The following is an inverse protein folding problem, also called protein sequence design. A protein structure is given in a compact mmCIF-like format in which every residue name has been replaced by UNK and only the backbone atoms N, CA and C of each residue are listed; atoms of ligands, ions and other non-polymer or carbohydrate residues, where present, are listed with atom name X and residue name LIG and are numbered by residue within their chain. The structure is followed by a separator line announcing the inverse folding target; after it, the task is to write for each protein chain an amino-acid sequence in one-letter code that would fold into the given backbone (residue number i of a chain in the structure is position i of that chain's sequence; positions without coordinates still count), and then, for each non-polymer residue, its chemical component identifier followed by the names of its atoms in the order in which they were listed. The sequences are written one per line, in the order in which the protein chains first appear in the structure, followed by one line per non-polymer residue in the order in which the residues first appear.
data_IF_581077399823
#
_entry.id   IF_581077399823
#
_cell.length_a   1.000
_cell.length_b   1.000
_cell.length_c   1.000
_cell.angle_alpha   90.00
_cell.angle_beta   90.00
_cell.angle_gamma   90.00
#
_symmetry.space_group_name_H-M   'P 1'
#
loop_
_entity.id
_entity.type
_entity.pdbx_description
1 polymer ?
#
# COMPACT_ATOMS: atom_id res chain seq x y z
N UNK A 1 19.37 -16.38 36.70
CA UNK A 1 18.66 -16.78 36.51
C UNK A 1 18.03 -16.29 34.98
N UNK A 2 18.91 -16.94 34.06
CA UNK A 2 18.32 -16.66 32.32
C UNK A 2 16.95 -16.89 32.15
N UNK A 3 16.23 -16.04 31.92
CA UNK A 3 14.99 -16.28 30.91
C UNK A 3 14.97 -17.08 30.01
N UNK A 4 14.70 -17.85 29.27
CA UNK A 4 14.88 -18.65 27.84
C UNK A 4 13.07 -17.99 26.99
N UNK A 5 13.48 -17.32 26.11
CA UNK A 5 12.27 -16.82 25.21
C UNK A 5 11.56 -18.06 24.60
N UNK A 6 10.51 -18.58 24.59
CA UNK A 6 10.03 -19.76 23.94
C UNK A 6 9.61 -19.51 22.66
N UNK A 7 9.91 -19.32 21.21
CA UNK A 7 9.63 -19.67 19.69
C UNK A 7 8.23 -19.68 19.70
N UNK A 8 7.59 -18.51 18.76
CA UNK A 8 6.35 -18.89 18.58
C UNK A 8 6.43 -19.18 17.08
N UNK A 9 5.56 -20.54 17.14
CA UNK A 9 5.50 -21.46 15.71
C UNK A 9 4.40 -20.40 15.18
N UNK A 10 4.85 -19.92 13.85
CA UNK A 10 3.40 -19.55 13.05
C UNK A 10 3.25 -20.27 11.77
N UNK A 11 1.45 -21.04 11.74
CA UNK A 11 0.94 -21.90 11.07
C UNK A 11 0.56 -21.09 9.82
N UNK A 12 1.73 -21.37 9.01
CA UNK A 12 1.13 -21.17 7.82
C UNK A 12 0.12 -22.34 6.65
N UNK A 13 -1.27 -21.96 6.80
CA UNK A 13 -1.97 -22.28 6.07
C UNK A 13 -2.33 -22.36 4.31
N UNK A 14 -1.35 -23.31 3.79
CA UNK A 14 -1.26 -23.18 2.40
C UNK A 14 -2.89 -24.44 1.86
N UNK A 15 -3.96 -23.81 1.07
CA UNK A 15 -4.90 -24.09 0.95
C UNK A 15 -4.27 -24.53 -0.55
N UNK A 16 -4.58 -25.95 -0.32
CA UNK A 16 -4.49 -26.59 -1.74
C UNK A 16 -5.57 -27.03 -2.35
N UNK A 17 -6.15 -26.51 -3.34
CA UNK A 17 -7.73 -26.79 -4.04
C UNK A 17 -6.76 -27.97 -4.85
N UNK A 18 -6.98 -29.26 -4.79
CA UNK A 18 -7.07 -30.83 -5.66
C UNK A 18 -8.68 -30.56 -6.24
N UNK A 19 -8.81 -30.55 -8.11
CA UNK A 19 -10.04 -31.26 -8.23
C UNK A 19 -9.56 -32.30 -8.76
N UNK A 20 -10.28 -33.63 -8.19
CA UNK A 20 -10.44 -35.25 -9.05
C UNK A 20 -11.46 -35.03 -10.23
N UNK A 21 -11.59 -35.59 -10.57
CA UNK A 21 -12.46 -36.38 -11.55
C UNK A 21 -12.08 -36.10 -13.10
N UNK A 22 -11.39 -37.83 -13.66
CA UNK A 22 -11.77 -39.01 -14.24
C UNK A 22 -12.06 -38.65 -15.53
N UNK A 23 -11.78 -39.48 -17.36
CA UNK A 23 -11.10 -40.57 -16.70
C UNK A 23 -10.50 -40.53 -18.36
N UNK A 24 -9.45 -41.58 -18.96
CA UNK A 24 -9.71 -42.27 -19.22
C UNK A 24 -8.43 -43.21 -20.05
N UNK A 25 -7.55 -44.11 -20.06
CA UNK A 25 -7.32 -44.83 -20.98
C UNK A 25 -5.86 -44.70 -21.16
N UNK A 26 -5.07 -46.44 -21.20
CA UNK A 26 -3.42 -47.13 -21.91
C UNK A 26 -2.53 -46.76 -20.87
N UNK A 27 -2.15 -48.27 -20.45
CA UNK A 27 -1.26 -48.93 -20.36
C UNK A 27 -0.09 -48.76 -21.24
N UNK A 28 1.30 -48.18 -20.90
CA UNK A 28 2.55 -49.20 -21.06
C UNK A 28 3.06 -49.34 -20.01
N UNK A 29 3.79 -50.65 -19.90
CA UNK A 29 5.13 -50.94 -18.87
C UNK A 29 6.16 -51.05 -19.92
N UNK A 30 7.22 -50.18 -19.38
CA UNK A 30 8.81 -50.55 -19.69
C UNK A 30 9.88 -50.00 -18.85
N UNK A 31 10.49 -51.03 -18.11
CA UNK A 31 11.70 -51.12 -17.16
C UNK A 31 12.74 -51.22 -17.68
N UNK A 32 14.46 -50.82 -17.01
CA UNK A 32 15.49 -51.03 -17.18
C UNK A 32 16.01 -49.81 -18.20
N UNK A 33 17.28 -49.27 -17.11
CA UNK A 33 18.28 -49.58 -16.57
C UNK A 33 18.42 -48.47 -16.13
N UNK A 34 19.68 -48.54 -14.87
CA UNK A 34 20.81 -48.08 -14.76
C UNK A 34 21.99 -46.98 -15.37
N UNK A 35 22.34 -46.05 -14.97
CA UNK A 35 23.91 -45.96 -14.75
C UNK A 35 24.35 -44.48 -14.09
N UNK A 36 25.13 -44.99 -12.96
CA UNK A 36 26.09 -43.73 -12.52
C UNK A 36 27.16 -43.63 -13.37
N UNK A 37 27.48 -42.41 -13.24
CA UNK A 37 28.64 -41.90 -13.29
C UNK A 37 29.57 -40.50 -12.63
N UNK A 38 30.42 -40.36 -11.91
CA UNK A 38 30.35 -39.32 -11.64
C UNK A 38 31.77 -38.86 -11.59
N UNK A 39 32.24 -37.66 -11.67
CA UNK A 39 33.64 -37.08 -11.59
C UNK A 39 34.01 -35.85 -12.76
N UNK A 40 34.29 -34.93 -12.90
CA UNK A 40 35.53 -34.47 -12.11
C UNK A 40 35.41 -32.62 -12.02
N UNK A 41 35.68 -31.96 -10.76
CA UNK A 41 35.73 -30.95 -10.69
C UNK A 41 36.99 -30.00 -11.57
N UNK A 42 36.75 -28.89 -12.04
CA UNK A 42 37.57 -27.97 -12.39
C UNK A 42 36.86 -26.76 -11.86
N UNK A 43 38.53 -26.37 -10.98
CA UNK A 43 38.34 -24.83 -10.07
C UNK A 43 38.71 -24.07 -11.39
N UNK A 44 37.99 -22.90 -11.24
CA UNK A 44 38.20 -21.47 -11.82
C UNK A 44 37.73 -20.56 -10.50
N UNK A 45 38.18 -19.53 -9.96
CA UNK A 45 38.60 -18.58 -9.20
C UNK A 45 38.96 -17.37 -9.75
N UNK A 46 37.58 -16.68 -9.97
CA UNK A 46 37.23 -15.43 -9.72
C UNK A 46 36.55 -14.40 -8.68
N UNK A 47 37.46 -13.90 -8.09
CA UNK A 47 37.01 -12.81 -7.05
C UNK A 47 35.84 -11.49 -7.52
N UNK A 48 35.11 -11.04 -6.36
CA UNK A 48 34.61 -9.73 -6.16
C UNK A 48 32.87 -10.09 -7.34
N UNK A 49 31.93 -9.84 -6.58
CA UNK A 49 31.81 -8.98 -5.02
C UNK A 49 30.33 -9.59 -4.56
N UNK A 50 30.54 -8.85 -3.41
CA UNK A 50 29.73 -9.12 -2.65
C UNK A 50 28.31 -8.44 -2.73
N UNK A 51 26.98 -9.60 -2.22
CA UNK A 51 25.82 -8.94 -2.57
C UNK A 51 25.56 -8.43 -1.70
N UNK A 52 24.50 -7.39 -1.62
CA UNK A 52 23.26 -6.80 -1.35
C UNK A 52 21.81 -7.13 -1.48
N UNK A 53 21.69 -8.72 -1.27
CA UNK A 53 20.41 -8.70 -1.50
C UNK A 53 19.67 -8.84 -0.30
N UNK A 54 19.23 -7.14 -0.30
CA UNK A 54 18.09 -7.28 0.49
C UNK A 54 16.84 -8.16 0.48
N UNK A 55 16.91 -9.28 1.35
CA UNK A 55 15.76 -9.80 1.85
C UNK A 55 14.85 -8.82 2.32
N UNK A 56 13.91 -8.01 1.37
CA UNK A 56 12.70 -7.79 1.64
C UNK A 56 11.72 -8.90 2.30
N UNK A 57 11.51 -9.04 3.83
CA UNK A 57 11.29 -10.05 4.95
C UNK A 57 9.86 -8.96 5.55
N UNK A 58 8.76 -9.55 5.30
CA UNK A 58 7.59 -9.07 5.63
C UNK A 58 6.70 -8.73 4.39
N UNK A 59 5.71 -9.33 4.26
CA UNK A 59 4.61 -9.54 3.21
C UNK A 59 3.66 -8.51 3.75
N UNK A 60 3.31 -6.97 2.59
CA UNK A 60 2.08 -6.39 2.58
C UNK A 60 2.65 -6.47 0.93
N UNK A 61 2.26 -7.28 0.11
CA UNK A 61 3.10 -6.60 -1.12
C UNK A 61 1.86 -6.33 -2.66
N UNK A 62 0.88 -5.57 -2.05
CA UNK A 62 -0.08 -4.82 -2.03
C UNK A 62 -0.63 -3.86 -2.46
N UNK A 63 -0.16 -3.02 -1.35
CA UNK A 63 -0.21 -1.70 -1.41
C UNK A 63 0.27 -0.90 -2.66
N UNK A 64 1.18 -0.94 -3.49
CA UNK A 64 1.74 -0.37 -4.78
C UNK A 64 0.87 0.32 -5.77
N UNK A 65 -0.81 -0.06 -5.55
CA UNK A 65 -1.91 0.29 -6.66
C UNK A 65 -1.56 -0.31 -8.07
N UNK A 66 -1.03 -1.48 -8.45
CA UNK A 66 -0.26 -2.05 -9.08
C UNK A 66 -0.18 -1.27 -10.54
N UNK A 67 0.42 -1.98 -11.63
CA UNK A 67 0.95 -0.70 -12.93
C UNK A 67 -0.12 -0.35 -13.88
N UNK A 68 -0.54 0.65 -14.01
CA UNK A 68 -1.71 1.01 -15.00
C UNK A 68 -1.19 1.62 -16.22
N UNK A 69 -0.06 1.32 -16.87
CA UNK A 69 0.97 1.46 -18.21
C UNK A 69 1.16 2.84 -18.50
N UNK A 70 0.83 3.97 -17.14
CA UNK A 70 1.01 5.74 -17.45
C UNK A 70 1.54 5.42 -15.95
N UNK A 71 2.91 6.34 -16.26
CA UNK A 71 3.79 6.21 -15.07
C UNK A 71 3.53 7.17 -14.66
N UNK A 72 3.02 8.44 -15.15
CA UNK A 72 2.42 9.65 -14.27
C UNK A 72 1.11 9.35 -12.98
N UNK A 73 0.29 8.74 -13.92
CA UNK A 73 -0.59 7.57 -12.91
C UNK A 73 -0.18 6.92 -12.17
N UNK A 74 0.96 6.14 -12.20
CA UNK A 74 1.51 4.93 -11.58
C UNK A 74 2.58 5.87 -9.93
N UNK A 75 3.08 6.86 -10.89
CA UNK A 75 3.91 7.63 -9.65
C UNK A 75 3.03 8.41 -9.22
N UNK A 76 2.24 9.03 -9.29
CA UNK A 76 1.06 10.05 -8.43
C UNK A 76 0.29 8.99 -8.10
N UNK A 77 0.09 7.61 -7.75
CA UNK A 77 -0.85 7.14 -6.88
C UNK A 77 0.31 6.24 -5.68
N UNK A 78 1.13 5.94 -6.11
CA UNK A 78 2.26 5.62 -4.95
C UNK A 78 2.78 6.63 -3.96
N UNK A 79 2.54 7.84 -4.29
CA UNK A 79 3.13 9.37 -3.92
C UNK A 79 1.64 9.60 -2.91
N UNK A 80 0.45 9.19 -3.20
CA UNK A 80 -0.52 9.43 -2.96
C UNK A 80 -1.15 8.69 -1.77
N UNK A 81 -0.98 7.36 -1.48
CA UNK A 81 -1.20 6.36 -0.98
C UNK A 81 0.00 6.58 0.08
N UNK A 82 1.61 7.44 -0.19
CA UNK A 82 2.22 7.99 1.06
C UNK A 82 1.29 8.51 1.78
N UNK A 83 0.69 9.99 1.44
CA UNK A 83 0.20 10.92 2.05
C UNK A 83 -1.21 10.29 2.62
N UNK A 84 -2.00 9.08 2.10
CA UNK A 84 -2.76 8.65 3.02
C UNK A 84 -2.07 7.87 4.43
N UNK A 85 -1.20 7.24 4.04
CA UNK A 85 -0.45 6.85 5.24
C UNK A 85 0.22 7.73 6.25
N UNK A 86 0.42 8.74 5.66
CA UNK A 86 1.10 10.41 7.24
C UNK A 86 -0.22 10.24 7.68
N UNK A 87 -1.27 10.90 6.89
CA UNK A 87 -2.85 11.58 7.52
C UNK A 87 -2.74 10.29 8.94
N UNK A 88 -3.19 9.17 8.51
CA UNK A 88 -3.00 8.17 9.56
C UNK A 88 -1.93 8.29 10.73
N UNK A 89 -0.87 7.93 10.43
CA UNK A 89 0.54 8.50 11.47
C UNK A 89 0.33 9.89 12.30
N UNK A 90 -0.13 10.72 11.43
CA UNK A 90 -0.26 12.13 12.51
C UNK A 90 -1.86 12.34 13.23
N UNK A 91 -2.50 11.35 13.27
CA UNK A 91 -3.44 11.42 14.27
C UNK A 91 -3.66 10.18 15.23
N UNK A 92 -2.51 8.99 15.03
CA UNK A 92 -2.34 8.68 15.60
C UNK A 92 -1.04 9.03 16.92
N UNK A 93 -0.21 10.01 16.20
CA UNK A 93 0.57 10.52 16.94
C UNK A 93 0.21 11.32 18.09
N UNK A 94 -0.57 12.16 17.04
CA UNK A 94 -1.63 13.52 18.36
C UNK A 94 -2.44 12.37 19.48
N UNK A 95 -2.65 11.16 18.88
CA UNK A 95 -3.34 10.55 20.42
C UNK A 95 -2.16 10.22 21.27
N UNK A 96 -0.61 10.29 21.23
CA UNK A 96 -0.25 9.51 21.52
C UNK A 96 0.14 8.01 21.29
N UNK A 97 -0.32 7.20 20.19
CA UNK A 97 -0.16 6.03 20.14
C UNK A 97 0.56 5.37 19.05
N UNK A 98 2.16 5.67 19.23
CA UNK A 98 3.03 6.03 18.81
C UNK A 98 3.51 4.55 17.91
N UNK A 99 3.01 3.36 19.08
CA UNK A 99 2.91 1.73 18.24
C UNK A 99 2.15 1.52 16.92
N UNK A 100 1.14 2.00 17.28
CA UNK A 100 -0.11 2.13 16.14
C UNK A 100 0.36 2.82 15.04
N UNK A 101 1.22 4.09 15.47
CA UNK A 101 1.62 4.80 14.22
C UNK A 101 2.66 4.68 13.52
N UNK A 102 3.64 3.62 13.95
CA UNK A 102 5.12 3.49 13.06
C UNK A 102 4.74 2.48 11.92
N UNK A 103 3.37 1.49 11.89
CA UNK A 103 3.48 1.14 10.82
C UNK A 103 3.13 1.65 9.44
N UNK A 104 2.49 2.64 9.65
CA UNK A 104 1.95 3.75 8.62
C UNK A 104 2.72 4.51 7.83
N UNK A 105 4.19 4.71 8.67
CA UNK A 105 5.46 4.88 8.19
C UNK A 105 6.15 4.22 7.63
N UNK A 106 6.45 2.61 8.03
CA UNK A 106 7.53 1.67 7.63
C UNK A 106 6.31 1.37 6.55
N UNK A 107 5.54 1.35 6.06
CA UNK A 107 4.88 1.29 4.40
C UNK A 107 4.96 1.98 3.26
N UNK A 108 5.26 3.30 3.83
CA UNK A 108 5.69 4.24 2.65
C UNK A 108 7.48 4.15 2.50
N UNK A 109 7.79 3.62 3.42
CA UNK A 109 9.12 3.43 3.07
C UNK A 109 10.02 1.71 2.66
N UNK A 110 9.31 1.05 3.68
CA UNK A 110 9.49 0.24 2.86
C UNK A 110 9.40 -0.71 1.80
N UNK A 111 8.16 -0.45 1.82
CA UNK A 111 6.84 -0.75 0.40
C UNK A 111 6.71 -0.14 -0.69
N UNK A 112 6.43 0.81 -0.83
CA UNK A 112 5.93 2.05 -1.47
C UNK A 112 7.04 2.81 -1.54
N UNK A 113 8.47 3.09 -1.32
CA UNK A 113 9.16 3.94 -2.02
C UNK A 113 10.31 3.46 -3.03
N UNK A 114 10.46 2.23 -2.79
CA UNK A 114 11.09 1.39 -4.39
C UNK A 114 10.46 1.67 -5.81
N UNK A 115 8.77 1.87 -5.44
CA UNK A 115 7.69 2.08 -6.54
C UNK A 115 8.10 3.58 -7.50
N UNK A 116 8.84 4.81 -6.50
CA UNK A 116 8.80 6.15 -6.80
C UNK A 116 10.29 6.47 -6.84
N UNK A 117 10.82 5.47 -6.94
CA UNK A 117 12.69 5.70 -6.63
C UNK A 117 13.14 6.10 -7.83
N UNK A 118 13.04 5.22 -8.83
CA UNK A 118 13.66 5.77 -10.08
C UNK A 118 13.24 6.87 -10.68
N UNK A 119 11.75 7.33 -10.63
CA UNK A 119 11.29 8.40 -10.63
C UNK A 119 10.99 9.67 -10.55
N UNK A 120 11.99 9.75 -9.30
CA UNK A 120 12.21 10.51 -8.50
C UNK A 120 13.54 11.44 -9.40
N UNK A 121 14.27 10.50 -9.66
CA UNK A 121 15.82 10.41 -10.24
C UNK A 121 15.84 11.12 -11.20
N UNK A 122 14.76 10.71 -12.17
CA UNK A 122 14.03 11.04 -13.84
C UNK A 122 13.23 12.47 -13.46
N UNK A 123 12.83 12.81 -12.61
CA UNK A 123 11.78 14.09 -12.44
C UNK A 123 12.91 14.96 -12.06
N UNK A 124 14.13 14.80 -11.34
CA UNK A 124 14.87 15.81 -11.20
C UNK A 124 14.08 15.98 -9.31
N UNK A 125 13.90 14.97 -9.12
CA UNK A 125 13.15 15.50 -7.53
C UNK A 125 14.26 15.00 -6.54
N UNK A 126 14.51 15.56 -5.50
CA UNK A 126 15.50 15.19 -4.34
C UNK A 126 14.52 13.65 -3.53
N UNK A 127 15.76 13.09 -3.42
CA UNK A 127 15.34 11.67 -2.86
C UNK A 127 15.41 11.88 -1.30
N UNK A 128 14.30 10.93 -0.71
CA UNK A 128 13.43 11.41 0.53
C UNK A 128 13.15 10.51 1.21
N UNK A 129 14.04 9.11 0.90
CA UNK A 129 14.22 8.06 2.30
C UNK A 129 14.71 8.36 3.37
N UNK A 130 16.01 8.99 3.27
CA UNK A 130 16.61 9.00 4.23
C UNK A 130 15.92 9.80 5.46
N UNK A 131 14.83 10.88 5.18
CA UNK A 131 14.05 11.31 5.66
C UNK A 131 12.62 10.55 6.16
N UNK A 132 12.49 9.92 5.57
CA UNK A 132 11.16 8.41 5.91
C UNK A 132 12.17 7.78 7.15
N UNK A 133 12.83 7.37 6.79
CA UNK A 133 13.27 6.17 7.63
C UNK A 133 13.82 7.20 9.21
N UNK A 134 14.35 8.15 8.91
CA UNK A 134 14.37 8.92 10.48
C UNK A 134 13.35 9.13 10.77
N UNK A 135 12.14 9.36 10.60
CA UNK A 135 10.95 9.62 10.98
C UNK A 135 10.56 8.38 11.51
N UNK A 136 10.72 7.08 10.57
CA UNK A 136 10.08 5.88 11.08
C UNK A 136 11.03 5.64 12.78
N UNK A 137 12.48 6.10 12.78
CA UNK A 137 13.26 5.56 13.71
C UNK A 137 12.93 6.19 14.96
N UNK A 138 12.24 7.41 14.68
CA UNK A 138 11.82 8.67 15.72
C UNK A 138 10.52 8.05 16.11
N UNK A 139 9.26 7.74 15.50
CA UNK A 139 8.71 7.42 16.00
C UNK A 139 8.37 5.48 17.00
N UNK A 140 9.91 5.21 16.47
CA UNK A 140 9.79 4.28 16.93
C UNK A 140 10.97 3.73 18.17
N UNK A 141 11.54 4.50 18.24
CA UNK A 141 12.87 4.71 19.40
C UNK A 141 12.85 5.91 20.28
N UNK A 142 12.04 6.97 19.93
CA UNK A 142 11.95 7.98 20.44
C UNK A 142 11.14 9.25 20.40
N UNK A 143 10.07 8.68 20.85
CA UNK A 143 8.75 9.18 19.99
C UNK A 143 8.79 10.56 20.85
N UNK A 144 8.89 10.86 21.98
CA UNK A 144 9.03 12.19 22.68
C UNK A 144 9.85 13.00 21.82
N UNK A 145 10.50 12.53 21.27
CA UNK A 145 11.73 13.88 20.81
C UNK A 145 11.57 15.01 20.13
N UNK A 146 11.51 16.05 20.87
CA UNK A 146 11.58 17.02 20.17
C UNK A 146 11.72 17.40 18.17
N UNK A 147 12.24 16.65 17.90
CA UNK A 147 12.66 16.33 16.64
C UNK A 147 11.37 15.94 15.72
N UNK A 148 10.55 14.85 16.75
CA UNK A 148 9.61 13.85 15.50
C UNK A 148 8.62 15.19 14.66
N UNK A 149 8.03 16.18 15.33
CA UNK A 149 7.25 17.28 14.75
C UNK A 149 7.89 17.69 13.29
N UNK A 150 8.74 17.96 13.76
CA UNK A 150 9.69 18.82 12.48
C UNK A 150 9.66 17.58 11.44
N UNK A 151 10.56 16.40 11.89
CA UNK A 151 10.88 15.42 10.84
C UNK A 151 9.17 14.61 10.22
N UNK A 152 8.29 14.93 10.95
CA UNK A 152 7.17 14.53 10.27
C UNK A 152 6.41 15.31 9.12
N UNK A 153 6.31 16.65 9.45
CA UNK A 153 6.01 17.58 8.32
C UNK A 153 7.36 17.65 7.51
N UNK A 154 8.38 17.74 7.50
CA UNK A 154 9.37 16.96 6.26
C UNK A 154 9.14 16.18 5.31
N UNK A 155 8.96 15.22 5.88
CA UNK A 155 8.15 13.86 4.70
C UNK A 155 6.99 14.25 4.38
N UNK A 156 5.74 14.80 5.03
CA UNK A 156 4.87 15.17 4.26
C UNK A 156 4.97 16.40 3.24
N UNK A 157 6.13 17.37 3.39
CA UNK A 157 6.30 17.73 2.47
C UNK A 157 7.47 17.47 0.94
N UNK A 158 8.14 16.49 1.80
CA UNK A 158 9.11 15.76 0.57
C UNK A 158 8.15 15.33 -0.52
N UNK A 159 7.06 14.14 -0.24
CA UNK A 159 5.99 13.25 -0.91
C UNK A 159 5.45 14.78 -1.81
N UNK A 160 4.57 15.96 -0.94
CA UNK A 160 3.86 16.90 -1.86
C UNK A 160 5.27 17.71 -2.87
N UNK A 161 6.24 18.15 -2.46
CA UNK A 161 7.07 18.49 -3.30
C UNK A 161 7.51 17.36 -4.76
N UNK A 162 7.17 15.92 -4.31
CA UNK A 162 7.29 14.83 -5.23
C UNK A 162 6.31 15.29 -6.27
N UNK A 163 4.97 15.18 -5.77
CA UNK A 163 3.73 14.87 -6.52
C UNK A 163 3.90 16.68 -7.59
N UNK A 164 4.11 17.56 -6.77
CA UNK A 164 4.80 18.80 -7.94
C UNK A 164 4.93 18.17 -9.56
N UNK A 165 6.32 17.39 -9.34
CA UNK A 165 7.05 17.20 -10.35
C UNK A 165 5.77 16.36 -11.48
N UNK A 166 4.75 15.78 -11.38
CA UNK A 166 4.06 15.89 -12.14
C UNK A 166 3.76 17.34 -12.85
N UNK A 167 3.26 17.14 -14.36
CA UNK A 167 2.86 18.22 -15.16
C UNK A 167 1.32 18.91 -14.65
N UNK A 168 1.51 20.23 -14.41
CA UNK A 168 0.47 21.31 -14.07
C UNK A 168 -1.09 20.85 -14.75
N UNK A 169 -0.68 20.37 -15.75
CA UNK A 169 -2.14 20.15 -16.62
C UNK A 169 -2.64 19.11 -16.43
N UNK A 170 -1.63 18.05 -15.74
CA UNK A 170 -2.13 16.79 -15.92
C UNK A 170 -2.96 16.70 -14.24
N UNK A 171 -2.11 17.10 -13.24
CA UNK A 171 -2.68 17.26 -11.65
C UNK A 171 -3.78 18.45 -11.66
N UNK A 172 -4.34 18.89 -12.66
CA UNK A 172 -5.56 19.95 -12.64
C UNK A 172 -6.45 18.90 -13.73
N UNK A 173 -6.35 17.96 -14.67
CA UNK A 173 -7.23 17.33 -15.52
C UNK A 173 -7.79 16.27 -14.78
N UNK A 174 -9.71 16.60 -14.45
CA UNK A 174 -10.15 15.88 -14.15
C UNK A 174 -9.71 14.13 -14.41
N UNK A 175 -9.64 13.45 -15.85
CA UNK A 175 -9.15 12.47 -16.28
C UNK A 175 -8.40 11.70 -15.28
N UNK A 176 -6.83 12.52 -15.38
CA UNK A 176 -5.96 12.11 -14.57
C UNK A 176 -6.28 11.88 -13.24
N UNK A 177 -6.85 13.28 -12.37
CA UNK A 177 -6.80 13.06 -10.84
C UNK A 177 -8.08 11.52 -10.95
N UNK A 178 -8.90 11.20 -11.05
CA UNK A 178 -10.05 10.84 -11.07
C UNK A 178 -9.14 9.33 -11.42
N UNK A 179 -8.29 8.76 -12.35
CA UNK A 179 -7.51 7.63 -12.44
C UNK A 179 -6.66 6.98 -11.45
N UNK A 180 -5.87 8.42 -10.98
CA UNK A 180 -5.07 8.47 -9.42
C UNK A 180 -6.36 7.95 -8.36
N UNK A 181 -7.39 8.92 -8.17
CA UNK A 181 -8.34 8.40 -7.28
C UNK A 181 -8.56 7.05 -7.30
N UNK A 182 -9.36 6.25 -7.90
CA UNK A 182 -9.92 5.47 -8.69
C UNK A 182 -8.98 3.89 -7.48
N UNK A 183 -7.39 4.42 -8.37
CA UNK A 183 -6.62 3.30 -7.94
C UNK A 183 -6.24 3.63 -5.86
N UNK A 184 -6.17 4.29 -5.51
CA UNK A 184 -6.26 5.16 -3.90
C UNK A 184 -7.42 4.25 -3.75
N UNK A 185 -8.65 4.08 -3.99
CA UNK A 185 -9.88 3.55 -3.67
C UNK A 185 -9.98 2.37 -3.79
N UNK A 186 -9.40 1.58 -4.95
CA UNK A 186 -9.17 0.13 -4.97
C UNK A 186 -8.58 -0.14 -4.06
N UNK A 187 -6.76 -0.07 -4.16
CA UNK A 187 -6.35 -0.14 -2.08
C UNK A 187 -6.82 0.13 -1.29
N UNK A 188 -7.78 1.17 -1.08
CA UNK A 188 -8.36 1.14 0.26
C UNK A 188 -9.34 0.29 0.36
N UNK A 189 -10.34 -0.47 -0.49
CA UNK A 189 -11.32 -0.89 -0.65
C UNK A 189 -10.74 -2.69 -0.12
N UNK A 190 -9.67 -2.64 -0.87
CA UNK A 190 -8.98 -3.81 -0.93
C UNK A 190 -8.11 -4.17 1.03
N UNK A 191 -7.57 -3.13 1.69
CA UNK A 191 -7.13 -3.11 2.53
C UNK A 191 -8.58 -3.21 4.00
N UNK A 192 -9.57 -2.73 3.72
CA UNK A 192 -11.17 -3.04 4.57
C UNK A 192 -11.59 -4.08 4.30
N UNK A 193 -11.48 -4.87 3.42
CA UNK A 193 -11.11 -6.15 3.00
C UNK A 193 -10.75 -7.30 4.07
N UNK A 194 -9.21 -6.81 4.14
CA UNK A 194 -8.18 -7.40 4.81
C UNK A 194 -8.61 -7.23 6.28
N UNK A 195 -8.77 -6.24 6.69
CA UNK A 195 -9.38 -6.00 8.18
C UNK A 195 -10.43 -6.87 8.46
N UNK A 196 -11.40 -7.15 8.02
CA UNK A 196 -12.87 -7.78 8.14
C UNK A 196 -12.67 -9.26 8.28
N UNK A 197 -12.79 -10.12 9.46
CA UNK A 197 -13.31 -11.37 9.42
C UNK A 197 -14.08 -11.46 10.31
N UNK A 198 -15.16 -12.82 9.98
CA UNK A 198 -16.86 -12.75 11.27
C UNK A 198 -17.11 -11.30 11.48
N UNK A 199 -17.50 -10.58 10.57
CA UNK A 199 -18.25 -9.12 10.75
C UNK A 199 -17.23 -8.44 12.18
N UNK A 200 -15.94 -8.81 12.41
CA UNK A 200 -15.03 -8.17 12.86
C UNK A 200 -13.80 -6.97 12.67
N UNK A 201 -12.83 -6.52 13.26
CA UNK A 201 -12.17 -6.09 12.98
C UNK A 201 -10.71 -6.62 13.40
N UNK A 202 -10.09 -7.43 12.22
CA UNK A 202 -8.94 -8.55 12.94
C UNK A 202 -8.01 -7.91 12.75
N UNK A 203 -7.37 -7.21 11.83
CA UNK A 203 -6.18 -6.58 11.12
C UNK A 203 -6.58 -4.80 11.06
N UNK A 204 -6.23 -4.13 12.18
CA UNK A 204 -6.66 -3.10 13.37
C UNK A 204 -5.77 -1.88 11.80
N UNK A 205 -4.60 -2.55 12.09
CA UNK A 205 -3.83 -1.25 10.41
C UNK A 205 -4.55 -1.33 9.45
N UNK A 206 -4.88 -2.30 8.54
CA UNK A 206 -5.41 -2.31 7.52
C UNK A 206 -6.65 -1.59 7.36
N UNK A 207 -7.52 -1.70 8.41
CA UNK A 207 -8.52 -0.80 8.47
C UNK A 207 -8.15 0.82 8.83
N UNK A 208 -7.34 1.09 9.59
CA UNK A 208 -6.20 2.45 9.82
C UNK A 208 -6.28 3.07 8.19
N UNK A 209 -5.25 2.23 7.24
CA UNK A 209 -4.83 2.62 6.11
C UNK A 209 -5.92 2.55 5.18
N UNK A 210 -6.85 2.16 4.65
CA UNK A 210 -8.04 2.24 4.53
C UNK A 210 -8.33 3.16 4.63
N UNK A 211 -8.58 3.89 5.95
CA UNK A 211 -8.62 5.08 6.34
C UNK A 211 -8.55 6.40 5.82
N UNK A 212 -6.90 6.53 5.45
CA UNK A 212 -5.84 7.00 5.24
C UNK A 212 -6.12 7.65 4.21
N UNK A 213 -6.27 6.45 2.82
CA UNK A 213 -6.58 6.65 1.78
C UNK A 213 -8.06 6.87 1.31
N UNK A 214 -8.85 6.90 1.93
CA UNK A 214 -9.95 7.65 1.49
C UNK A 214 -10.05 9.28 2.02
N UNK A 215 -9.49 9.11 3.24
CA UNK A 215 -9.96 10.47 3.31
C UNK A 215 -8.62 11.57 2.40
N UNK A 216 -7.34 10.86 2.04
CA UNK A 216 -6.64 11.29 0.99
C UNK A 216 -7.28 11.23 -0.46
N UNK A 217 -8.11 10.73 -1.37
CA UNK A 217 -8.97 10.51 -2.14
C UNK A 217 -9.82 11.87 -2.22
N UNK A 218 -10.71 11.75 -1.19
CA UNK A 218 -11.98 13.14 -0.92
C UNK A 218 -10.92 14.63 -1.29
N UNK A 219 -9.29 14.24 -0.45
CA UNK A 219 -8.59 15.64 -0.60
C UNK A 219 -7.81 16.18 -2.66
N UNK A 220 -7.59 14.84 -2.76
CA UNK A 220 -7.29 15.17 -4.29
C UNK A 220 -8.68 15.34 -5.01
N UNK A 221 -9.54 14.81 -4.98
CA UNK A 221 -10.92 14.87 -5.40
C UNK A 221 -11.06 16.71 -5.39
N UNK A 222 -10.92 17.38 -3.74
CA UNK A 222 -11.25 18.47 -3.93
C UNK A 222 -10.80 19.41 -5.10
N UNK A 223 -9.61 19.28 -5.65
CA UNK A 223 -8.77 20.15 -6.10
C UNK A 223 -8.89 19.89 -7.92
N UNK A 224 -10.23 19.28 -8.22
CA UNK A 224 -10.49 19.21 -9.35
C UNK A 224 -12.88 19.28 -9.16
N UNK A 225 -13.14 19.38 -8.18
CA UNK A 225 -14.53 19.65 -7.86
C UNK A 225 -15.47 20.38 -8.18
N UNK A 226 -14.88 21.43 -8.69
CA UNK A 226 -14.84 22.62 -9.29
C UNK A 226 -15.01 22.56 -10.91
N UNK A 227 -14.23 21.95 -11.56
CA UNK A 227 -14.10 21.89 -12.83
C UNK A 227 -15.19 20.64 -13.09
N UNK A 228 -15.44 19.28 -12.08
CA UNK A 228 -16.33 18.67 -12.30
C UNK A 228 -17.91 18.88 -12.04
N UNK A 229 -18.00 20.04 -11.40
CA UNK A 229 -19.28 20.69 -11.02
C UNK A 229 -19.75 21.44 -12.33
N UNK A 230 -18.71 22.02 -13.08
CA UNK A 230 -19.22 22.88 -14.35
C UNK A 230 -19.14 22.10 -15.57
N UNK A 231 -18.38 21.04 -16.00
CA UNK A 231 -18.38 20.07 -16.88
C UNK A 231 -18.67 18.90 -17.22
N UNK A 232 -18.76 18.22 -15.71
CA UNK A 232 -19.98 16.89 -15.69
C UNK A 232 -20.50 16.87 -14.37
N UNK A 233 -21.57 18.03 -14.19
CA UNK A 233 -22.13 18.19 -13.17
C UNK A 233 -22.91 16.89 -12.50
N UNK A 234 -23.37 15.99 -13.05
CA UNK A 234 -24.36 14.85 -13.00
C UNK A 234 -23.13 13.62 -12.13
N UNK A 235 -21.67 13.53 -12.84
CA UNK A 235 -20.84 12.50 -12.33
C UNK A 235 -20.39 13.41 -11.13
N UNK A 236 -20.12 14.51 -11.12
CA UNK A 236 -19.95 15.07 -9.61
C UNK A 236 -20.95 14.86 -8.75
N UNK A 237 -21.63 15.00 -8.68
CA UNK A 237 -22.71 14.68 -7.86
C UNK A 237 -22.58 13.37 -7.19
N UNK A 238 -22.31 12.20 -7.89
CA UNK A 238 -22.04 10.57 -7.42
C UNK A 238 -21.15 10.50 -6.78
N UNK A 239 -20.18 11.16 -7.32
CA UNK A 239 -18.97 11.17 -7.09
C UNK A 239 -19.03 11.62 -5.54
N UNK A 240 -19.48 13.04 -5.67
CA UNK A 240 -19.29 13.32 -4.13
C UNK A 240 -20.23 12.93 -3.00
N UNK A 241 -21.49 12.40 -3.11
CA UNK A 241 -21.77 11.39 -2.41
C UNK A 241 -21.42 9.80 -2.38
N UNK A 242 -20.78 9.76 -3.23
CA UNK A 242 -20.01 8.22 -3.08
C UNK A 242 -18.33 8.53 -1.99
N UNK A 243 -17.76 9.88 -2.00
CA UNK A 243 -16.97 9.94 -1.19
C UNK A 243 -17.33 10.10 0.21
N UNK A 244 -18.51 10.63 0.66
CA UNK A 244 -19.24 11.22 1.39
C UNK A 244 -19.82 9.78 2.49
N UNK A 245 -20.64 9.16 2.02
CA UNK A 245 -20.91 7.42 2.20
C UNK A 245 -19.50 6.89 2.31
N UNK A 246 -18.59 6.80 1.66
CA UNK A 246 -17.10 6.27 2.06
C UNK A 246 -16.44 6.80 3.35
N UNK A 247 -16.28 7.93 3.59
CA UNK A 247 -15.60 8.55 4.73
C UNK A 247 -16.78 8.53 5.58
N UNK A 248 -17.89 8.31 6.02
CA UNK A 248 -19.03 7.43 7.15
C UNK A 248 -18.69 6.17 7.38
N UNK A 249 -18.10 5.35 6.53
CA UNK A 249 -17.81 4.38 7.44
C UNK A 249 -16.64 4.05 8.16
N UNK A 250 -15.47 4.73 8.01
CA UNK A 250 -14.32 5.31 8.98
C UNK A 250 -14.33 6.41 9.82
N UNK A 251 -15.10 6.50 10.88
CA UNK A 251 -15.64 7.73 11.83
C UNK A 251 -14.01 8.03 12.33
N UNK A 252 -13.40 7.24 12.92
CA UNK A 252 -12.20 7.64 13.53
C UNK A 252 -11.24 6.70 13.11
N UNK A 253 -9.74 6.82 13.40
CA UNK A 253 -8.96 6.19 13.14
C UNK A 253 -8.98 5.07 14.02
N UNK A 254 -9.32 5.01 14.63
CA UNK A 254 -9.74 3.66 15.45
C UNK A 254 -10.81 2.88 15.16
N UNK A 255 -11.00 1.82 14.88
CA UNK A 255 -12.54 1.25 14.53
C UNK A 255 -13.45 1.27 15.47
N UNK A 256 -14.95 1.71 14.78
CA UNK A 256 -15.97 0.32 15.80
C UNK A 256 -15.71 -0.36 16.29
N UNK A 257 -16.80 -1.01 17.18
CA UNK A 257 -16.64 -2.66 17.83
C UNK A 257 -16.98 -3.86 16.75
N UNK A 258 -17.88 -3.07 15.48
CA UNK A 258 -18.21 -3.60 14.46
C UNK A 258 -18.48 -3.01 13.28
N UNK A 259 -17.57 -3.07 12.40
CA UNK A 259 -18.14 -2.77 10.60
C UNK A 259 -19.20 -2.24 10.28
N UNK A 260 -19.47 -0.84 9.98
CA UNK A 260 -20.67 -0.05 9.51
C UNK A 260 -20.94 -0.28 8.07
N UNK A 261 -19.76 -0.66 7.44
CA UNK A 261 -20.77 -2.08 6.04
C UNK A 261 -19.66 -3.03 5.83
N UNK A 262 -20.02 -4.14 5.02
CA UNK A 262 -19.87 -5.09 4.43
C UNK A 262 -18.74 -4.63 3.49
N UNK A 263 -17.84 -5.26 3.18
CA UNK A 263 -16.61 -5.17 2.23
C UNK A 263 -17.08 -4.98 0.85
N UNK A 264 -18.19 -5.47 0.17
CA UNK A 264 -19.07 -5.07 -0.93
C UNK A 264 -19.44 -4.24 -1.24
N UNK A 265 -20.22 -3.46 0.03
CA UNK A 265 -20.45 -1.97 -0.38
C UNK A 265 -19.23 -1.03 -0.42
N UNK A 266 -18.71 -1.07 -0.17
CA UNK A 266 -17.02 -0.26 -0.03
C UNK A 266 -16.97 -0.58 -1.71
N UNK A 267 -16.64 -1.89 -2.55
CA UNK A 267 -16.03 -1.73 -3.38
C UNK A 267 -17.07 -1.61 -4.70
N UNK A 268 -17.98 -1.49 -3.74
CA UNK A 268 -19.80 -1.24 -4.62
C UNK A 268 -19.44 0.63 -5.22
N UNK A 269 -18.78 1.50 -3.77
CA UNK A 269 -19.21 2.80 -3.92
C UNK A 269 -17.76 3.32 -4.92
N UNK A 270 -16.37 2.47 -4.58
CA UNK A 270 -15.47 2.63 -5.04
C UNK A 270 -15.67 2.69 -6.73
N UNK A 271 -16.19 1.52 -7.09
CA UNK A 271 -16.89 1.10 -8.18
C UNK A 271 -17.64 2.46 -9.15
N UNK A 272 -18.18 3.22 -8.14
CA UNK A 272 -19.45 4.20 -8.74
C UNK A 272 -18.51 5.57 -9.17
N UNK A 273 -17.70 5.66 -8.17
CA UNK A 273 -16.44 6.36 -8.76
C UNK A 273 -15.41 6.10 -9.68
N UNK A 274 -15.13 4.97 -9.74
CA UNK A 274 -14.07 4.95 -10.78
C UNK A 274 -14.48 4.56 -12.32
N UNK A 275 -15.95 3.93 -12.70
CA UNK A 275 -17.14 3.82 -13.55
C UNK A 275 -16.79 5.69 -13.87
N UNK A 276 -16.88 6.96 -13.47
CA UNK A 276 -17.06 8.12 -13.99
C UNK A 276 -15.18 8.77 -14.08
N UNK A 277 -14.18 7.93 -14.11
CA UNK A 277 -12.62 8.26 -14.33
C UNK A 277 -12.87 8.82 -16.29
#
# INVERSE_FOLDING_TARGET
MTKQLKSVELFLAIGLVTTMGASSGATVYRQSQNQESVSTLETLNMVSEQGHGHSKQGGEAGEGGGSSGDLDVDYMTALALMQGHLIVAEELIEAGEYTQAEPHIGHPVEELYGDVEEQLTDRNVPQFDTTLNELHDLVKFDPQSARLRTRFQTSVRAIDGAMMAVPKDLRESPEFVLEVIGRVLETAAAEYEAAIADNRFVEIIEYQDSRGFVVYANELYATIADTMKRSRPDDHQVILESLQELQSIWPSVNPPNTPLAEPSKVFSLVFLIGDRS
#
